data_IF_170920710644
#
_entry.id   IF_170920710644
#
_cell.length_a   1.000
_cell.length_b   1.000
_cell.length_c   1.000
_cell.angle_alpha   90.00
_cell.angle_beta   90.00
_cell.angle_gamma   90.00
#
_symmetry.space_group_name_H-M   'P 1'
#
loop_
_entity.id
_entity.type
_entity.pdbx_description
1 polymer ?
#
# COMPACT_ATOMS: atom_id res chain seq x y z
N UNK A 1 2.30 12.93 1.95
CA UNK A 1 3.92 12.11 2.25
C UNK A 1 4.31 12.57 0.75
N UNK A 2 5.72 12.82 1.12
CA UNK A 2 6.56 12.91 -0.71
C UNK A 2 6.68 11.27 -0.98
N UNK A 3 6.47 11.23 -2.61
CA UNK A 3 6.77 10.22 -3.03
C UNK A 3 7.88 9.41 -2.92
N UNK A 4 9.20 10.33 -2.46
CA UNK A 4 10.14 10.09 -2.73
C UNK A 4 10.53 8.41 -1.58
N UNK A 5 11.80 7.91 -1.26
CA UNK A 5 11.77 6.67 -0.61
C UNK A 5 11.26 7.06 1.24
N UNK A 6 11.97 8.54 1.66
CA UNK A 6 11.38 8.87 2.87
C UNK A 6 10.21 9.39 3.25
N UNK A 7 9.68 9.55 2.56
CA UNK A 7 7.45 10.25 1.92
C UNK A 7 7.36 8.26 2.38
N UNK A 8 7.67 7.66 1.04
CA UNK A 8 7.32 5.92 1.75
C UNK A 8 7.47 5.10 3.00
N UNK A 9 8.32 5.43 3.76
CA UNK A 9 9.21 5.37 4.33
C UNK A 9 8.23 5.72 5.73
N UNK A 10 8.03 7.40 5.41
CA UNK A 10 7.23 7.77 6.76
C UNK A 10 5.75 7.47 6.44
N UNK A 11 4.84 7.58 5.21
CA UNK A 11 3.59 6.52 5.29
C UNK A 11 3.59 5.30 5.79
N UNK A 12 4.36 4.37 5.61
CA UNK A 12 4.63 2.88 6.07
C UNK A 12 4.57 3.42 7.88
N UNK A 13 5.46 4.10 8.26
CA UNK A 13 5.60 4.07 9.64
C UNK A 13 4.37 4.80 10.15
N UNK A 14 3.14 6.07 9.21
CA UNK A 14 2.08 6.50 9.60
C UNK A 14 1.45 5.29 10.13
N UNK A 15 1.31 4.27 8.92
CA UNK A 15 0.46 2.87 8.98
C UNK A 15 0.85 2.02 10.31
N UNK A 16 2.07 1.54 11.16
CA UNK A 16 2.09 1.12 11.88
C UNK A 16 1.90 2.02 13.03
N UNK A 17 1.71 3.18 13.38
CA UNK A 17 1.05 3.81 14.28
C UNK A 17 0.02 3.72 14.54
N UNK A 18 -0.32 3.26 16.01
CA UNK A 18 -1.78 2.87 16.17
C UNK A 18 -2.64 4.35 16.14
N UNK A 19 -2.37 5.24 16.64
CA UNK A 19 -2.77 6.27 16.88
C UNK A 19 -3.45 7.02 15.52
N UNK A 20 -2.62 6.36 14.56
CA UNK A 20 -3.46 7.24 12.97
C UNK A 20 -4.22 6.62 12.31
N UNK A 21 -4.69 5.45 13.02
CA UNK A 21 -5.95 4.73 12.24
C UNK A 21 -7.26 5.06 12.97
N UNK A 22 -7.06 6.18 14.05
CA UNK A 22 -8.42 6.85 14.02
C UNK A 22 -8.93 8.10 13.00
N UNK A 23 -8.04 8.60 12.57
CA UNK A 23 -8.12 9.83 11.76
C UNK A 23 -7.74 9.61 9.95
N UNK A 24 -8.78 9.79 8.52
CA UNK A 24 -8.57 10.01 7.49
C UNK A 24 -7.25 10.14 7.41
N UNK A 25 -6.04 9.77 7.23
CA UNK A 25 -5.14 9.87 6.84
C UNK A 25 -4.91 9.55 5.02
N UNK A 26 -4.53 10.83 4.15
CA UNK A 26 -4.41 10.82 2.71
C UNK A 26 -3.25 10.91 2.66
N UNK A 27 -2.53 9.74 0.93
CA UNK A 27 -1.62 10.22 0.47
C UNK A 27 -1.85 10.77 -0.81
N UNK A 28 -0.90 12.18 -1.32
CA UNK A 28 -0.48 12.59 -2.32
C UNK A 28 0.43 12.08 -2.69
N UNK A 29 0.61 11.47 -4.38
CA UNK A 29 1.48 11.65 -4.70
C UNK A 29 1.90 12.76 -6.28
N UNK A 30 2.59 12.93 -5.65
CA UNK A 30 3.31 14.08 -7.18
C UNK A 30 3.67 13.49 -8.35
N UNK A 31 3.50 13.75 -9.37
CA UNK A 31 4.13 12.94 -10.94
C UNK A 31 5.72 13.96 -10.75
N UNK A 32 6.17 12.60 -11.40
CA UNK A 32 7.77 12.72 -11.35
C UNK A 32 8.44 13.14 -9.65
N UNK A 33 8.11 12.63 -9.06
CA UNK A 33 8.61 12.38 -7.16
C UNK A 33 8.68 14.18 -7.01
N UNK A 34 8.73 15.08 -7.51
CA UNK A 34 8.61 16.31 -6.92
C UNK A 34 7.97 16.19 -5.64
N UNK A 35 8.55 17.43 -4.57
CA UNK A 35 8.04 17.80 -3.35
C UNK A 35 6.43 19.11 -3.77
N UNK A 36 5.22 18.95 -3.23
CA UNK A 36 4.66 19.68 -3.68
C UNK A 36 4.83 21.49 -4.12
N UNK A 37 5.62 22.01 -3.16
CA UNK A 37 6.70 23.02 -2.91
C UNK A 37 7.18 23.37 -4.54
N UNK A 38 7.86 22.38 -4.85
CA UNK A 38 8.63 22.32 -6.34
C UNK A 38 7.57 21.84 -7.57
N UNK A 39 6.52 21.13 -7.18
CA UNK A 39 5.75 20.85 -8.24
C UNK A 39 5.01 22.53 -8.49
N UNK A 40 4.49 22.93 -7.33
CA UNK A 40 4.22 24.63 -7.50
C UNK A 40 5.65 25.73 -8.22
N UNK A 41 6.53 25.51 -7.72
CA UNK A 41 7.56 26.17 -8.96
C UNK A 41 7.38 25.97 -10.08
N UNK A 42 7.29 24.66 -10.63
CA UNK A 42 7.56 23.91 -11.86
C UNK A 42 6.46 24.41 -12.98
N UNK A 43 5.17 23.89 -11.71
CA UNK A 43 3.84 23.35 -12.98
C UNK A 43 2.63 24.37 -12.34
N UNK A 44 2.60 25.60 -11.42
CA UNK A 44 2.01 26.49 -10.68
C UNK A 44 1.18 26.02 -9.72
N UNK A 45 0.07 26.75 -9.14
CA UNK A 45 -1.20 26.09 -8.27
C UNK A 45 -2.19 25.50 -8.59
N UNK A 46 -2.04 25.34 -10.02
CA UNK A 46 -3.05 24.53 -10.52
C UNK A 46 -2.73 23.00 -10.26
N UNK A 47 -1.29 22.48 -10.78
CA UNK A 47 -0.65 21.33 -10.44
C UNK A 47 -0.73 20.66 -8.56
N UNK A 48 -0.75 21.54 -7.92
CA UNK A 48 -0.89 21.40 -6.85
C UNK A 48 -2.23 21.10 -5.96
N UNK A 49 -2.98 21.83 -6.70
CA UNK A 49 -4.82 21.36 -6.37
C UNK A 49 -5.20 20.25 -7.22
N UNK A 50 -4.48 19.99 -8.59
CA UNK A 50 -4.74 18.44 -8.58
C UNK A 50 -3.86 17.46 -7.85
N UNK A 51 -2.62 18.03 -7.46
CA UNK A 51 -2.04 16.79 -6.40
C UNK A 51 -3.34 16.43 -5.25
N UNK A 52 -3.73 17.83 -4.70
CA UNK A 52 -4.74 17.57 -3.10
C UNK A 52 -6.27 16.99 -3.58
N UNK A 53 -6.70 16.67 -5.04
CA UNK A 53 -7.62 16.14 -5.92
C UNK A 53 -7.78 14.45 -5.87
N UNK A 54 -6.20 14.37 -6.29
CA UNK A 54 -6.01 12.76 -6.59
C UNK A 54 -5.16 12.18 -5.40
N UNK A 55 -5.81 13.28 -3.93
CA UNK A 55 -5.09 11.98 -3.13
C UNK A 55 -6.24 10.96 -2.57
N UNK A 56 -5.10 9.77 -2.27
CA UNK A 56 -6.01 8.73 -1.91
C UNK A 56 -5.86 8.14 -0.26
N UNK A 57 -7.00 7.27 0.11
CA UNK A 57 -6.44 6.50 1.79
C UNK A 57 -5.05 6.08 1.93
N UNK A 58 -4.52 6.60 2.71
CA UNK A 58 -3.03 5.71 3.04
C UNK A 58 -3.50 4.30 3.05
N UNK A 59 -4.89 3.46 3.61
CA UNK A 59 -4.76 2.38 3.79
C UNK A 59 -4.99 1.61 2.66
N UNK A 60 -5.32 2.37 1.41
CA UNK A 60 -5.82 1.96 0.07
C UNK A 60 -4.17 1.81 -0.70
N UNK A 61 -3.18 3.15 -0.06
CA UNK A 61 -1.92 3.14 -0.87
C UNK A 61 -1.29 1.85 0.04
N UNK A 62 -1.44 1.78 1.05
CA UNK A 62 -0.63 0.55 1.52
C UNK A 62 -1.22 -0.90 1.17
N UNK A 63 -2.13 -1.13 0.46
CA UNK A 63 -2.79 -2.09 -0.03
C UNK A 63 -2.02 -2.34 -1.57
N UNK A 64 -2.36 -1.09 -2.04
CA UNK A 64 -1.91 -0.95 -3.64
C UNK A 64 -0.13 -1.12 -3.43
N UNK A 65 0.78 -1.10 -2.68
CA UNK A 65 1.77 -1.10 -2.33
C UNK A 65 2.19 -2.62 -1.67
N UNK A 66 1.37 -3.15 -1.50
CA UNK A 66 1.50 -4.69 -1.02
C UNK A 66 1.08 -5.73 -2.12
N UNK A 67 0.53 -5.15 -2.81
CA UNK A 67 0.21 -5.86 -4.08
C UNK A 67 1.21 -5.60 -5.63
N UNK A 68 1.75 -4.31 -5.49
CA UNK A 68 2.25 -4.03 -6.60
C UNK A 68 3.43 -4.99 -7.33
N UNK A 69 4.01 -5.40 -6.57
CA UNK A 69 5.23 -6.78 -6.60
C UNK A 69 5.17 -8.11 -7.17
N UNK A 70 3.55 -8.12 -7.37
CA UNK A 70 2.76 -9.68 -7.95
C UNK A 70 2.33 -9.27 -9.45
N UNK A 71 2.41 -10.44 -10.00
CA UNK A 71 2.31 -10.59 -11.46
C UNK A 71 0.25 -11.11 -11.21
N UNK A 72 -0.13 -9.77 -10.94
CA UNK A 72 -2.07 -9.60 -11.38
C UNK A 72 -2.45 -10.53 -12.43
N UNK A 73 -1.75 -10.84 -13.66
CA UNK A 73 -1.77 -11.54 -14.91
C UNK A 73 -2.00 -12.80 -14.82
N UNK A 74 -1.17 -13.43 -14.14
CA UNK A 74 -1.49 -14.65 -13.29
C UNK A 74 -1.89 -15.12 -12.25
N UNK A 75 -2.69 -16.13 -12.28
CA UNK A 75 -3.24 -17.07 -11.23
C UNK A 75 -2.78 -16.86 -9.62
N UNK A 76 -1.73 -17.41 -9.50
CA UNK A 76 -0.59 -17.72 -9.02
C UNK A 76 -0.04 -16.29 -8.11
N UNK A 77 -0.14 -15.28 -8.89
CA UNK A 77 0.33 -14.31 -8.87
C UNK A 77 -1.03 -13.20 -8.15
N UNK A 78 -2.41 -13.20 -8.36
CA UNK A 78 -3.55 -13.13 -7.75
C UNK A 78 -3.41 -13.46 -6.43
N UNK A 79 -3.25 -15.14 -6.10
CA UNK A 79 -3.61 -15.44 -5.12
C UNK A 79 -2.24 -15.60 -4.17
N UNK A 80 -1.14 -15.10 -4.55
CA UNK A 80 0.31 -14.23 -3.83
C UNK A 80 -0.02 -13.03 -3.28
N UNK A 81 -0.82 -12.16 -3.83
CA UNK A 81 -1.10 -10.96 -3.59
C UNK A 81 -1.80 -11.06 -2.73
N UNK A 82 -3.67 -11.67 -2.76
CA UNK A 82 -4.21 -11.74 -1.84
C UNK A 82 -3.58 -12.05 -0.89
N UNK A 83 -2.91 -12.84 -0.58
CA UNK A 83 -1.96 -13.59 1.35
C UNK A 83 -1.58 -12.73 1.60
N UNK A 84 -0.91 -11.68 0.78
CA UNK A 84 -0.05 -10.61 1.13
C UNK A 84 -0.86 -9.39 1.59
N UNK A 85 -2.12 -9.33 1.59
CA UNK A 85 -2.94 -8.07 1.75
C UNK A 85 -3.31 -8.72 2.37
N UNK A 86 -4.46 -9.82 2.21
CA UNK A 86 -5.62 -10.10 2.91
C UNK A 86 -5.88 -9.85 4.67
N UNK A 87 -4.47 -9.88 5.40
CA UNK A 87 -3.95 -9.77 7.15
C UNK A 87 -4.19 -8.20 7.22
N UNK A 88 -4.04 -7.45 6.13
CA UNK A 88 -4.02 -5.77 6.62
C UNK A 88 -4.94 -5.12 6.60
N UNK A 89 -6.45 -5.82 5.64
CA UNK A 89 -7.49 -5.77 6.31
C UNK A 89 -8.21 -6.38 7.20
N UNK A 90 -7.56 -7.38 7.69
CA UNK A 90 -8.18 -8.59 9.02
C UNK A 90 -8.09 -7.52 10.08
N UNK A 91 -6.60 -6.38 9.91
CA UNK A 91 -6.16 -5.90 11.21
C UNK A 91 -6.73 -4.44 11.25
N UNK A 92 -7.74 -4.16 11.04
CA UNK A 92 -8.21 -3.08 10.57
C UNK A 92 -9.49 -2.90 11.67
N UNK A 93 -8.88 -1.60 12.40
CA UNK A 93 -9.45 -1.49 14.22
C UNK A 93 -10.93 -0.97 14.04
N UNK A 94 -11.00 -0.31 13.11
CA UNK A 94 -12.56 -0.10 12.20
C UNK A 94 -13.35 -1.05 11.19
N UNK A 95 -13.92 -2.25 12.14
CA UNK A 95 -14.83 -3.09 11.42
C UNK A 95 -15.61 -2.78 10.45
N UNK A 96 -15.52 -1.25 10.29
CA UNK A 96 -16.95 -0.71 9.59
C UNK A 96 -16.45 -0.43 8.35
N UNK A 97 -15.07 -0.82 8.14
CA UNK A 97 -14.17 -0.24 7.35
C UNK A 97 -13.68 -1.66 6.29
N UNK A 98 -14.10 -2.96 6.97
CA UNK A 98 -13.54 -3.97 6.34
C UNK A 98 -13.86 -4.41 4.99
N UNK A 99 -15.49 -4.36 4.80
CA UNK A 99 -16.03 -4.88 3.94
C UNK A 99 -15.81 -4.07 2.68
N UNK A 100 -15.83 -2.63 2.98
CA UNK A 100 -15.16 -1.43 1.80
C UNK A 100 -14.34 -2.32 1.11
N UNK A 101 -13.02 -2.35 1.70
CA UNK A 101 -11.38 -2.38 1.58
C UNK A 101 -11.28 -4.18 0.85
N UNK A 102 -12.64 -4.74 1.49
CA UNK A 102 -12.45 -6.09 0.96
C UNK A 102 -12.50 -6.42 -0.58
N UNK A 103 -13.96 -5.31 -0.57
CA UNK A 103 -14.15 -5.07 -2.31
C UNK A 103 -13.04 -4.40 -3.17
N UNK A 104 -12.13 -3.48 -2.59
CA UNK A 104 -11.50 -2.80 -3.23
C UNK A 104 -10.44 -3.63 -3.90
N UNK A 105 -10.07 -4.24 -2.87
CA UNK A 105 -8.70 -5.35 -2.72
C UNK A 105 -9.54 -6.53 -3.86
N UNK A 106 -11.10 -7.07 -3.99
CA UNK A 106 -11.55 -8.12 -5.00
C UNK A 106 -11.23 -7.54 -6.64
N UNK A 107 -11.72 -5.85 -6.86
CA UNK A 107 -11.58 -5.07 -7.55
C UNK A 107 -10.23 -5.13 -7.86
N UNK A 108 -9.12 -4.62 -6.99
CA UNK A 108 -7.83 -4.69 -7.86
C UNK A 108 -6.78 -6.15 -8.26
N UNK A 109 -7.26 -6.75 -7.12
CA UNK A 109 -6.70 -8.43 -7.62
C UNK A 109 -7.78 -8.68 -9.22
N UNK A 110 -9.25 -8.54 -9.12
CA UNK A 110 -9.94 -9.11 -10.57
C UNK A 110 -10.35 -10.47 -10.01
N UNK A 111 -10.37 -10.27 -8.75
CA UNK A 111 -11.05 -11.79 -7.94
C UNK A 111 -12.17 -11.72 -7.47
N UNK A 112 -13.07 -13.18 -7.39
CA UNK A 112 -14.42 -13.26 -6.90
C UNK A 112 -14.34 -12.54 -5.60
N UNK A 113 -15.60 -11.86 -4.96
CA UNK A 113 -15.82 -11.16 -3.86
C UNK A 113 -15.81 -11.80 -2.71
N UNK A 114 -16.28 -13.22 -2.77
CA UNK A 114 -15.99 -14.10 -1.76
C UNK A 114 -15.13 -14.96 -1.34
N UNK A 115 -13.93 -14.95 -2.38
CA UNK A 115 -12.64 -15.60 -2.47
C UNK A 115 -12.20 -14.42 -1.52
N UNK A 116 -12.54 -13.36 -1.45
CA UNK A 116 -11.34 -12.47 -0.81
C UNK A 116 -12.04 -11.86 0.55
N UNK A 117 -13.22 -12.06 0.57
CA UNK A 117 -14.06 -12.23 2.01
C UNK A 117 -13.75 -13.11 2.38
N UNK A 118 -13.27 -14.55 2.23
CA UNK A 118 -13.08 -16.14 2.95
C UNK A 118 -11.57 -15.83 3.79
N UNK A 119 -10.45 -14.97 2.79
CA UNK A 119 -9.37 -14.86 3.19
C UNK A 119 -9.35 -14.11 4.45
N UNK A 120 -9.48 -12.58 3.93
CA UNK A 120 -9.80 -11.79 4.76
C UNK A 120 -10.51 -12.39 6.37
N UNK A 121 -11.44 -13.50 6.52
CA UNK A 121 -11.90 -13.92 7.46
C UNK A 121 -11.02 -15.00 7.89
N UNK A 122 -9.71 -15.47 7.08
CA UNK A 122 -9.61 -16.58 7.74
C UNK A 122 -7.97 -15.94 8.66
N UNK A 123 -7.85 -14.78 8.54
CA UNK A 123 -6.89 -13.92 9.09
C UNK A 123 -6.95 -13.43 9.92
N UNK A 124 -8.67 -12.83 9.88
CA UNK A 124 -9.20 -12.70 11.59
C UNK A 124 -9.68 -12.94 12.75
N UNK A 125 -9.97 -14.16 12.51
CA UNK A 125 -10.13 -15.61 13.30
C UNK A 125 -8.69 -16.01 13.69
N UNK A 126 -7.66 -15.63 13.61
CA UNK A 126 -6.32 -16.29 14.04
C UNK A 126 -5.37 -15.18 14.51
N UNK A 127 -6.52 -14.07 15.11
CA UNK A 127 -5.83 -12.44 16.27
C UNK A 127 -5.40 -13.02 17.07
N UNK A 128 -5.19 -14.18 17.83
CA UNK A 128 -4.18 -14.51 19.24
C UNK A 128 -2.95 -14.87 18.41
N UNK A 129 -2.37 -14.76 17.81
CA UNK A 129 -0.86 -14.59 17.16
C UNK A 129 -0.91 -13.06 16.48
N UNK A 130 -0.61 -12.10 16.98
CA UNK A 130 -0.33 -10.60 16.00
C UNK A 130 0.83 -11.04 15.17
N UNK A 131 0.82 -11.47 13.50
CA UNK A 131 1.48 -11.09 12.83
C UNK A 131 2.03 -10.35 13.04
N UNK A 132 3.60 -10.45 13.21
CA UNK A 132 4.64 -9.17 13.49
C UNK A 132 4.87 -8.61 12.07
N UNK A 133 4.01 -7.42 12.74
CA UNK A 133 4.29 -5.95 12.27
C UNK A 133 5.67 -5.57 11.29
N UNK A 134 6.80 -6.33 12.40
CA UNK A 134 8.00 -5.63 11.94
C UNK A 134 8.42 -6.72 11.09
N UNK A 135 7.95 -8.07 10.56
CA UNK A 135 7.98 -8.67 9.88
C UNK A 135 7.85 -8.79 8.28
N UNK A 136 6.90 -8.16 8.26
CA UNK A 136 5.50 -7.42 7.50
C UNK A 136 6.43 -6.15 6.70
N UNK A 137 6.94 -5.11 7.91
CA UNK A 137 8.03 -4.15 7.31
C UNK A 137 9.54 -4.46 6.91
N UNK A 138 9.86 -5.79 7.12
CA UNK A 138 11.48 -6.09 7.38
C UNK A 138 10.79 -6.73 5.46
N UNK A 139 10.07 -7.08 5.14
CA UNK A 139 9.90 -8.21 3.89
C UNK A 139 9.64 -7.04 2.98
N UNK A 140 8.77 -5.96 2.94
CA UNK A 140 8.51 -4.92 2.03
C UNK A 140 9.96 -3.95 2.18
N UNK A 141 10.92 -3.94 2.75
CA UNK A 141 12.11 -3.41 2.97
C UNK A 141 12.57 -4.03 2.21
N UNK A 142 13.41 -5.35 2.50
CA UNK A 142 13.82 -6.42 1.55
C UNK A 142 13.32 -6.19 0.16
N UNK A 143 12.31 -6.63 -0.46
CA UNK A 143 12.01 -5.78 -1.73
C UNK A 143 12.34 -5.13 -2.16
N UNK A 144 11.82 -4.12 -1.64
CA UNK A 144 12.58 -2.85 -2.20
C UNK A 144 13.93 -2.32 -2.48
N UNK A 145 14.80 -3.16 -1.26
CA UNK A 145 16.46 -3.42 -1.68
C UNK A 145 17.03 -3.98 -2.84
N UNK A 146 15.64 -4.89 -3.14
CA UNK A 146 15.78 -6.42 -4.01
C UNK A 146 16.16 -5.71 -5.67
N UNK A 147 15.06 -4.42 -5.78
CA UNK A 147 13.92 -4.08 -6.92
C UNK A 147 15.50 -2.85 -6.70
N UNK A 148 16.05 -2.27 -6.12
CA UNK A 148 16.74 -1.36 -6.42
C UNK A 148 18.27 -1.90 -6.62
N UNK A 149 18.89 -2.71 -5.90
CA UNK A 149 19.97 -3.59 -6.50
C UNK A 149 20.13 -4.15 -7.86
N UNK A 150 19.16 -4.62 -8.50
CA UNK A 150 18.71 -5.14 -9.63
C UNK A 150 19.00 -3.72 -10.82
N UNK A 151 18.60 -2.58 -10.64
CA UNK A 151 18.94 -1.56 -11.42
C UNK A 151 19.87 -1.14 -11.75
N UNK A 152 21.04 -1.59 -10.32
CA UNK A 152 22.35 -1.16 -10.54
C UNK A 152 23.63 -1.97 -11.50
N UNK A 153 22.91 -3.12 -11.62
CA UNK A 153 24.23 -4.46 -12.21
C UNK A 153 23.57 -4.22 -13.99
N UNK A 154 22.46 -3.40 -14.86
CA UNK A 154 22.84 -3.46 -16.06
C UNK A 154 23.37 -2.55 -16.69
N UNK A 155 24.44 -1.62 -15.98
CA UNK A 155 25.38 -0.45 -16.87
C UNK A 155 27.16 -1.05 -16.73
N UNK A 156 27.25 -2.57 -17.16
CA UNK A 156 28.83 -2.85 -17.76
C UNK A 156 28.52 -3.99 -18.35
N UNK A 157 28.78 -3.52 -19.57
CA UNK A 157 29.32 -4.29 -20.68
C UNK A 157 29.37 -3.80 -21.79
#
# INVERSE_FOLDING_TARGET
>A
FDPDEAGQKAALRAFSDEKLFSAQTYVAVAPGGLDPADLRLHRGDEAVRELFNNRMPLFEFALRQAIARFNLNTVEGRVSALRASAPIIAELKDRALQPGYTRELARMLGMELGEVQRAVRAFGGTSRRRPDLVAFHTRIRQAQQDLVGDAGSSSRA
#
